data_IF_598608651029
#
_entry.id   IF_598608651029
#
_cell.length_a   1.000
_cell.length_b   1.000
_cell.length_c   1.000
_cell.angle_alpha   90.00
_cell.angle_beta   90.00
_cell.angle_gamma   90.00
#
_symmetry.space_group_name_H-M   'P 1'
#
loop_
_entity.id
_entity.type
_entity.pdbx_description
1 polymer ?
#
# COMPACT_ATOMS: atom_id res chain seq x y z
N UNK A 1 -29.30 49.62 18.41
CA UNK A 1 -29.85 50.37 17.58
C UNK A 1 -30.46 49.78 16.48
N UNK A 2 -30.51 48.98 15.84
CA UNK A 2 -30.36 48.72 14.60
C UNK A 2 -31.58 47.63 14.45
N UNK A 3 -31.48 46.59 15.84
CA UNK A 3 -32.57 45.74 15.93
C UNK A 3 -33.90 46.30 16.39
N UNK A 4 -33.90 47.12 17.18
CA UNK A 4 -34.72 48.45 17.33
C UNK A 4 -36.00 48.83 16.19
N UNK A 5 -34.98 49.37 15.04
CA UNK A 5 -35.49 49.76 14.10
C UNK A 5 -36.18 48.48 13.20
N UNK A 6 -35.37 47.57 12.96
CA UNK A 6 -36.36 46.33 12.47
C UNK A 6 -37.55 46.10 13.48
N UNK A 7 -37.57 46.14 14.48
CA UNK A 7 -38.86 45.71 15.42
C UNK A 7 -39.94 46.64 15.20
N UNK A 8 -39.53 47.61 15.08
CA UNK A 8 -40.82 48.80 14.80
C UNK A 8 -41.01 48.63 13.00
N UNK A 9 -40.07 48.77 12.23
CA UNK A 9 -40.78 48.23 10.73
C UNK A 9 -41.76 46.61 10.62
N UNK A 10 -41.18 45.57 11.70
CA UNK A 10 -42.01 44.73 12.05
C UNK A 10 -43.18 45.22 12.73
N UNK A 11 -43.57 45.30 13.20
CA UNK A 11 -44.69 46.11 13.47
C UNK A 11 -45.60 46.58 13.00
N UNK A 12 -45.17 47.53 11.79
CA UNK A 12 -45.82 48.36 10.58
C UNK A 12 -46.37 47.37 10.06
N UNK A 13 -45.46 46.49 9.43
CA UNK A 13 -45.32 45.42 8.14
C UNK A 13 -45.79 43.90 8.19
N UNK A 14 -46.18 43.91 9.31
CA UNK A 14 -45.51 42.19 9.78
C UNK A 14 -44.17 41.28 10.16
N UNK A 15 -44.12 40.62 10.03
CA UNK A 15 -43.51 39.58 9.75
C UNK A 15 -42.93 39.14 8.18
N UNK A 16 -41.53 39.58 8.11
CA UNK A 16 -41.18 39.89 6.16
C UNK A 16 -39.61 39.37 6.69
N UNK A 17 -39.46 38.47 5.74
CA UNK A 17 -38.29 37.41 4.97
C UNK A 17 -37.07 38.39 5.58
N UNK A 18 -37.12 39.40 4.93
CA UNK A 18 -35.36 40.31 4.56
C UNK A 18 -35.43 41.08 6.08
N UNK A 19 -36.76 41.43 6.89
CA UNK A 19 -36.33 41.95 7.97
C UNK A 19 -36.15 40.77 9.29
N UNK A 20 -36.82 39.38 9.15
CA UNK A 20 -36.20 38.36 10.19
C UNK A 20 -35.24 38.09 9.79
N UNK A 21 -34.32 38.00 8.70
CA UNK A 21 -33.13 37.45 7.98
C UNK A 21 -32.12 38.34 8.52
N UNK A 22 -32.22 39.83 8.64
CA UNK A 22 -31.67 40.97 8.87
C UNK A 22 -31.19 40.70 10.59
N UNK A 23 -32.35 40.75 11.37
CA UNK A 23 -32.70 40.53 12.76
C UNK A 23 -31.65 39.17 13.27
N UNK A 24 -32.09 38.21 12.38
CA UNK A 24 -31.31 36.75 12.71
C UNK A 24 -29.49 37.65 12.78
N UNK A 25 -29.08 37.69 12.08
CA UNK A 25 -27.74 38.03 11.40
C UNK A 25 -27.16 38.76 12.48
N UNK A 26 -28.24 39.82 12.79
CA UNK A 26 -27.33 41.00 13.74
C UNK A 26 -27.56 40.42 15.07
N UNK A 27 -28.23 39.40 15.49
CA UNK A 27 -28.12 38.76 16.60
C UNK A 27 -27.07 37.67 16.66
N UNK A 28 -26.78 36.40 15.49
CA UNK A 28 -25.48 36.28 15.66
C UNK A 28 -24.18 36.85 16.20
N UNK A 29 -24.42 38.16 15.24
CA UNK A 29 -23.29 39.12 15.87
C UNK A 29 -22.94 39.53 17.14
N UNK A 30 -24.21 39.20 17.54
CA UNK A 30 -24.33 39.85 18.90
C UNK A 30 -23.63 38.47 20.13
N UNK A 31 -23.87 37.30 19.51
CA UNK A 31 -23.39 36.00 20.08
C UNK A 31 -24.92 35.60 20.69
N UNK A 32 -26.10 36.09 20.33
CA UNK A 32 -27.07 36.00 21.14
C UNK A 32 -28.00 34.95 20.15
N UNK A 33 -27.44 33.21 19.97
CA UNK A 33 -28.02 32.44 19.09
C UNK A 33 -29.46 31.67 19.12
N UNK A 34 -29.85 32.03 20.71
CA UNK A 34 -31.37 31.99 21.29
C UNK A 34 -31.98 33.01 20.27
N UNK A 35 -31.87 34.23 20.62
CA UNK A 35 -32.99 35.09 19.85
C UNK A 35 -32.84 34.94 18.41
N UNK A 36 -31.60 34.97 17.87
CA UNK A 36 -31.58 34.53 15.94
C UNK A 36 -32.25 33.35 15.96
N UNK A 37 -32.52 32.57 16.54
CA UNK A 37 -33.53 31.39 16.60
C UNK A 37 -34.93 30.99 16.26
N UNK A 38 -35.02 32.72 17.15
CA UNK A 38 -36.45 32.53 17.77
C UNK A 38 -36.94 33.56 16.20
N UNK A 39 -36.27 34.58 16.17
CA UNK A 39 -36.49 35.32 14.70
C UNK A 39 -37.23 34.30 13.47
N UNK A 40 -35.95 33.54 13.46
CA UNK A 40 -36.42 32.45 11.85
C UNK A 40 -37.43 31.28 12.55
N UNK A 41 -37.62 30.95 13.83
CA UNK A 41 -39.11 30.17 14.41
C UNK A 41 -40.03 31.03 13.99
N UNK A 42 -40.62 32.04 14.25
CA UNK A 42 -41.59 33.51 14.09
C UNK A 42 -42.12 32.93 12.58
N UNK A 43 -40.63 33.66 11.28
CA UNK A 43 -40.59 33.31 9.73
C UNK A 43 -41.01 32.07 9.47
N UNK A 44 -40.40 30.75 9.75
CA UNK A 44 -41.09 29.68 9.38
C UNK A 44 -42.29 29.07 9.72
N UNK A 45 -42.59 29.72 10.92
CA UNK A 45 -44.24 29.85 10.96
C UNK A 45 -45.08 30.45 10.22
N UNK A 46 -45.33 31.76 9.20
CA UNK A 46 -45.84 32.19 8.52
C UNK A 46 -45.03 31.73 7.15
N UNK A 47 -44.24 30.88 6.91
CA UNK A 47 -43.56 30.38 5.39
C UNK A 47 -43.31 29.21 5.93
N UNK A 48 -43.55 27.99 6.01
CA UNK A 48 -43.79 26.61 6.68
C UNK A 48 -43.17 25.96 5.17
N UNK A 49 -43.44 26.33 4.03
CA UNK A 49 -43.09 25.34 2.97
C UNK A 49 -41.59 26.03 2.51
N UNK A 50 -40.92 27.14 2.55
CA UNK A 50 -40.01 28.10 2.32
C UNK A 50 -38.87 26.82 2.58
N UNK A 51 -38.02 26.15 2.10
CA UNK A 51 -37.19 24.99 2.57
C UNK A 51 -35.76 26.38 2.70
N UNK A 52 -35.47 26.97 2.16
CA UNK A 52 -34.27 28.37 2.64
C UNK A 52 -34.49 28.56 4.01
N UNK A 53 -35.79 28.82 4.33
CA UNK A 53 -35.92 29.44 5.90
C UNK A 53 -35.71 28.19 6.80
N UNK A 54 -36.07 27.16 5.90
CA UNK A 54 -36.30 25.82 6.96
C UNK A 54 -34.93 25.35 7.19
N UNK A 55 -33.77 25.57 6.15
CA UNK A 55 -32.96 25.03 6.32
C UNK A 55 -31.74 26.03 7.64
N UNK A 56 -32.09 27.15 7.28
CA UNK A 56 -31.34 28.18 8.17
C UNK A 56 -31.54 28.02 9.29
N UNK A 57 -33.13 27.60 9.72
CA UNK A 57 -33.10 27.74 10.96
C UNK A 57 -33.06 25.95 11.56
N UNK A 58 -32.42 25.02 10.67
CA UNK A 58 -32.17 23.68 11.28
C UNK A 58 -30.79 24.52 11.68
N UNK A 59 -29.93 24.58 11.07
CA UNK A 59 -28.62 25.41 11.03
C UNK A 59 -28.85 26.22 12.33
N UNK A 60 -29.71 26.82 12.55
CA UNK A 60 -29.23 27.94 14.04
C UNK A 60 -30.20 26.90 15.08
N UNK A 61 -30.48 25.87 14.82
CA UNK A 61 -31.10 24.92 16.41
C UNK A 61 -29.64 24.17 16.19
N UNK A 62 -28.99 23.61 15.24
CA UNK A 62 -27.48 23.07 15.44
C UNK A 62 -26.86 24.02 16.48
N UNK A 63 -26.45 25.49 16.02
CA UNK A 63 -25.70 25.94 16.80
C UNK A 63 -26.49 26.77 18.15
N UNK A 64 -27.66 26.39 18.72
CA UNK A 64 -28.17 26.19 19.96
C UNK A 64 -28.40 25.25 20.53
N UNK A 65 -27.68 24.24 20.06
CA UNK A 65 -27.37 23.04 20.54
C UNK A 65 -28.66 21.84 20.87
N UNK A 66 -29.23 22.39 20.16
CA UNK A 66 -31.17 21.71 19.79
C UNK A 66 -30.99 20.90 18.65
N UNK A 67 -30.58 19.87 18.74
CA UNK A 67 -30.09 18.67 17.79
C UNK A 67 -31.43 17.67 17.43
N UNK A 68 -32.12 17.40 18.40
CA UNK A 68 -33.61 16.85 17.73
C UNK A 68 -34.79 17.90 17.32
N UNK A 69 -34.24 19.66 17.41
CA UNK A 69 -35.08 20.29 16.76
C UNK A 69 -35.06 20.29 15.27
N UNK A 70 -33.68 20.13 15.21
CA UNK A 70 -32.79 20.25 14.06
C UNK A 70 -33.23 19.15 13.11
N UNK A 71 -33.08 18.20 13.53
CA UNK A 71 -33.83 16.58 12.81
C UNK A 71 -35.33 17.20 12.54
N UNK A 72 -35.49 17.14 13.27
CA UNK A 72 -37.63 17.26 12.73
C UNK A 72 -37.18 17.75 11.79
N UNK A 73 -36.88 19.36 11.08
CA UNK A 73 -36.92 20.11 10.33
C UNK A 73 -35.86 19.78 8.90
N UNK A 74 -34.88 19.00 9.09
CA UNK A 74 -34.61 18.62 8.00
C UNK A 74 -35.24 17.33 7.76
N UNK A 75 -35.89 16.51 8.40
CA UNK A 75 -37.01 15.22 7.88
C UNK A 75 -38.05 16.11 7.51
N UNK A 76 -38.64 17.56 7.94
CA UNK A 76 -39.02 17.94 6.72
C UNK A 76 -38.66 18.49 5.39
N UNK A 77 -37.65 19.06 5.39
CA UNK A 77 -37.12 19.37 4.64
C UNK A 77 -36.84 18.15 3.46
N UNK A 78 -36.29 17.19 3.15
CA UNK A 78 -36.30 15.99 3.37
C UNK A 78 -37.59 15.52 2.45
N UNK A 79 -38.54 15.38 3.33
CA UNK A 79 -40.38 14.95 2.99
C UNK A 79 -40.72 16.14 1.32
N UNK A 80 -39.87 16.94 1.60
CA UNK A 80 -40.53 18.20 0.36
C UNK A 80 -39.65 18.23 -1.01
N UNK A 81 -38.06 17.34 -0.33
CA UNK A 81 -36.91 17.93 -1.73
C UNK A 81 -36.18 16.79 -1.35
N UNK A 82 -36.72 15.45 -1.74
CA UNK A 82 -36.36 13.93 -1.98
C UNK A 82 -34.72 14.00 -2.68
N UNK A 83 -34.50 15.07 -3.38
CA UNK A 83 -33.31 14.47 -3.95
C UNK A 83 -32.20 15.74 -3.42
N UNK A 84 -32.31 16.46 -2.30
CA UNK A 84 -31.60 17.09 -1.25
C UNK A 84 -30.20 16.45 -0.72
N UNK A 85 -29.41 16.24 -1.66
CA UNK A 85 -28.00 15.31 -1.03
C UNK A 85 -27.41 16.09 0.47
N UNK A 86 -27.55 16.92 0.42
CA UNK A 86 -26.71 17.94 1.77
C UNK A 86 -27.76 17.64 3.38
N UNK A 87 -29.13 17.83 3.00
CA UNK A 87 -29.95 17.23 4.15
C UNK A 87 -29.92 15.70 4.34
N UNK A 88 -29.72 14.65 3.17
CA UNK A 88 -29.72 13.30 3.45
C UNK A 88 -28.12 13.11 4.24
N UNK A 89 -27.26 13.98 3.65
CA UNK A 89 -25.93 13.51 4.20
C UNK A 89 -26.17 14.00 6.11
N UNK A 90 -26.69 15.05 6.33
CA UNK A 90 -26.86 15.11 7.62
C UNK A 90 -27.76 14.57 8.63
N UNK A 91 -28.95 13.98 7.88
CA UNK A 91 -29.56 13.21 8.65
C UNK A 91 -29.00 12.21 9.03
N UNK A 92 -28.06 11.32 7.65
CA UNK A 92 -27.31 10.33 7.66
C UNK A 92 -26.16 10.12 9.18
N UNK A 93 -25.82 11.31 9.47
CA UNK A 93 -25.05 11.80 10.35
C UNK A 93 -25.50 11.54 11.76
N UNK A 94 -26.80 12.11 11.79
CA UNK A 94 -27.17 12.60 12.75
C UNK A 94 -27.95 10.62 13.58
N UNK A 95 -28.90 9.80 12.37
CA UNK A 95 -28.67 8.90 12.83
C UNK A 95 -27.64 7.69 13.43
N UNK A 96 -26.33 7.90 12.45
CA UNK A 96 -24.89 7.36 12.88
C UNK A 96 -24.83 8.19 14.62
N UNK A 97 -25.14 9.40 14.37
CA UNK A 97 -24.79 9.37 16.19
C UNK A 97 -25.15 8.71 17.27
N UNK A 98 -26.68 8.64 17.10
CA UNK A 98 -27.59 7.87 17.87
C UNK A 98 -27.71 6.36 17.78
N UNK A 99 -26.60 5.89 16.78
CA UNK A 99 -26.26 4.77 16.66
C UNK A 99 -27.55 3.71 15.72
N UNK A 100 -28.28 4.07 15.18
CA UNK A 100 -29.43 3.81 14.33
C UNK A 100 -28.69 4.11 13.21
N UNK A 101 -27.30 2.99 12.52
CA UNK A 101 -27.03 2.55 11.52
C UNK A 101 -27.63 1.90 10.56
N UNK A 102 -29.36 1.77 10.20
CA UNK A 102 -29.82 1.11 9.25
C UNK A 102 -30.44 2.50 8.49
N UNK A 103 -31.07 3.54 9.47
CA UNK A 103 -31.96 4.50 8.73
C UNK A 103 -30.40 5.66 8.34
N UNK A 104 -29.14 5.87 9.04
CA UNK A 104 -28.00 6.45 8.59
C UNK A 104 -27.15 5.64 7.59
N UNK A 105 -27.28 4.47 7.39
CA UNK A 105 -26.78 4.05 5.87
C UNK A 105 -28.16 4.23 4.39
N UNK A 106 -29.38 4.31 4.70
CA UNK A 106 -30.57 4.68 4.09
C UNK A 106 -30.40 6.21 3.44
N UNK A 107 -30.40 7.15 4.46
CA UNK A 107 -30.09 8.26 4.11
C UNK A 107 -28.67 8.51 3.52
N UNK A 108 -27.50 7.75 3.68
CA UNK A 108 -26.19 7.76 3.07
C UNK A 108 -26.91 7.66 1.35
N UNK A 109 -27.20 6.31 1.38
CA UNK A 109 -27.93 5.90 -0.16
C UNK A 109 -28.27 7.13 -1.08
N UNK A 110 -29.39 7.73 -0.43
CA UNK A 110 -29.70 9.05 -1.33
C UNK A 110 -28.78 10.06 -1.09
N UNK A 111 -28.22 10.37 -0.37
CA UNK A 111 -27.06 11.67 -0.47
C UNK A 111 -26.09 11.29 -1.53
N UNK A 112 -25.58 9.67 -1.85
CA UNK A 112 -24.69 9.50 -3.27
C UNK A 112 -25.25 8.90 -4.08
N UNK A 113 -26.80 9.20 -4.15
CA UNK A 113 -27.55 9.46 -5.46
C UNK A 113 -27.80 10.80 -6.13
N UNK A 114 -27.89 11.66 -4.97
CA UNK A 114 -27.59 13.14 -5.25
C UNK A 114 -26.37 13.86 -6.14
N UNK A 115 -27.30 14.54 -7.06
CA UNK A 115 -26.31 15.08 -8.07
C UNK A 115 -25.78 16.69 -7.33
N UNK A 116 -26.12 16.59 -6.16
CA UNK A 116 -25.89 17.72 -4.93
C UNK A 116 -24.22 17.76 -4.81
N UNK A 117 -23.87 16.25 -4.33
CA UNK A 117 -23.37 16.04 -3.36
C UNK A 117 -22.08 15.66 -4.09
N UNK A 118 -20.74 16.70 -4.16
CA UNK A 118 -19.44 15.93 -4.76
C UNK A 118 -18.93 14.53 -5.16
N UNK A 119 -17.93 14.43 -5.91
CA UNK A 119 -17.58 13.26 -6.49
C UNK A 119 -16.39 13.01 -5.29
N UNK A 120 -15.73 14.41 -4.87
CA UNK A 120 -14.39 14.39 -3.63
C UNK A 120 -15.43 14.02 -2.66
N UNK A 121 -16.54 14.65 -2.43
CA UNK A 121 -17.08 14.17 -0.43
C UNK A 121 -17.91 12.94 -0.89
N UNK A 122 -17.97 12.12 -1.75
CA UNK A 122 -18.84 10.69 -1.61
C UNK A 122 -17.35 9.75 -1.61
N UNK A 123 -16.25 10.05 -2.11
CA UNK A 123 -15.01 9.49 -2.05
C UNK A 123 -14.14 9.20 -1.11
N UNK A 124 -13.99 10.57 -0.13
CA UNK A 124 -13.92 11.08 1.12
C UNK A 124 -14.74 9.75 2.20
N UNK A 125 -16.03 9.54 1.90
CA UNK A 125 -16.93 8.68 2.45
C UNK A 125 -16.30 7.27 2.72
N UNK A 126 -16.19 6.97 1.42
CA UNK A 126 -15.79 5.58 0.87
C UNK A 126 -14.39 5.06 1.54
N UNK A 127 -13.74 6.38 1.26
CA UNK A 127 -12.06 6.05 2.03
C UNK A 127 -12.34 5.79 3.73
N UNK A 128 -13.00 6.13 3.97
CA UNK A 128 -13.29 6.07 5.89
C UNK A 128 -14.00 4.56 6.43
N UNK A 129 -13.94 4.08 4.91
CA UNK A 129 -14.37 2.41 5.50
C UNK A 129 -13.34 1.75 4.81
N UNK A 130 -12.48 2.14 4.34
CA UNK A 130 -11.11 1.12 3.80
C UNK A 130 -10.57 0.15 4.94
N UNK A 131 -10.56 1.21 5.94
CA UNK A 131 -9.96 0.69 7.02
C UNK A 131 -10.39 -0.73 7.93
N UNK A 132 -11.50 -0.66 7.97
CA UNK A 132 -12.66 -1.17 8.57
C UNK A 132 -13.55 -2.28 7.77
N UNK A 133 -13.66 -2.47 6.50
CA UNK A 133 -14.20 -3.66 5.57
C UNK A 133 -13.31 -4.89 6.00
N UNK A 134 -12.21 -5.56 6.24
CA UNK A 134 -12.19 -6.74 6.60
C UNK A 134 -12.42 -7.28 7.71
N UNK A 135 -12.98 -6.35 8.73
CA UNK A 135 -12.94 -6.87 9.93
C UNK A 135 -14.98 -6.91 10.29
N UNK A 136 -15.87 -6.17 9.62
CA UNK A 136 -16.84 -6.08 9.21
C UNK A 136 -17.60 -6.31 8.17
N UNK A 137 -18.76 -7.00 8.10
CA UNK A 137 -19.50 -7.32 6.38
C UNK A 137 -20.49 -6.81 6.68
N UNK A 138 -21.16 -5.99 7.61
CA UNK A 138 -22.06 -5.40 7.42
C UNK A 138 -21.83 -3.51 7.00
N UNK A 139 -20.50 -3.64 7.08
CA UNK A 139 -19.58 -2.19 6.78
C UNK A 139 -18.98 -2.41 5.31
N UNK A 140 -18.84 -3.41 4.89
CA UNK A 140 -18.02 -4.10 3.94
C UNK A 140 -19.44 -3.86 3.14
N UNK A 141 -20.35 -4.52 2.96
CA UNK A 141 -21.76 -4.48 2.48
C UNK A 141 -21.81 -2.49 1.81
N UNK A 142 -22.23 -2.67 3.12
CA UNK A 142 -22.63 -0.70 2.45
C UNK A 142 -21.70 0.05 1.44
N UNK A 143 -20.31 0.00 2.03
CA UNK A 143 -19.27 0.44 1.41
C UNK A 143 -19.29 -0.12 -0.23
N UNK A 144 -19.92 -1.68 -0.70
CA UNK A 144 -19.49 -1.69 -1.90
C UNK A 144 -20.78 -1.44 -2.38
N UNK A 145 -21.96 -1.15 -1.97
CA UNK A 145 -23.40 -0.30 -2.54
C UNK A 145 -23.10 0.93 -2.95
N UNK A 146 -22.55 1.75 -1.68
CA UNK A 146 -22.12 3.18 -1.89
C UNK A 146 -21.49 3.14 -3.60
N UNK A 147 -19.84 2.42 -3.48
CA UNK A 147 -19.13 2.59 -4.30
C UNK A 147 -19.41 2.14 -5.61
N UNK A 148 -20.46 1.37 -5.67
CA UNK A 148 -21.46 0.85 -6.90
C UNK A 148 -22.42 2.20 -7.59
N UNK A 149 -23.20 2.72 -6.64
CA UNK A 149 -23.74 3.87 -6.72
C UNK A 149 -22.73 4.84 -7.55
N UNK A 150 -21.92 5.30 -7.17
CA UNK A 150 -21.06 6.43 -7.57
C UNK A 150 -20.08 5.52 -8.62
N UNK A 151 -19.64 4.71 -9.05
CA UNK A 151 -19.36 3.61 -10.10
C UNK A 151 -20.17 3.85 -11.57
N UNK A 152 -21.48 3.79 -11.22
CA UNK A 152 -22.86 3.62 -12.27
C UNK A 152 -22.98 5.18 -12.82
N UNK A 153 -22.89 6.17 -12.02
CA UNK A 153 -22.85 7.48 -12.08
C UNK A 153 -21.72 8.19 -13.04
N UNK A 154 -20.47 7.44 -12.44
CA UNK A 154 -18.96 8.19 -12.80
C UNK A 154 -17.92 7.25 -13.30
N UNK A 155 -18.09 6.38 -14.27
CA UNK A 155 -17.44 5.21 -14.39
C UNK A 155 -16.36 5.72 -15.39
N UNK A 156 -16.29 6.65 -15.76
CA UNK A 156 -15.10 7.62 -16.34
C UNK A 156 -14.54 8.14 -15.22
N UNK A 157 -14.72 8.23 -14.12
CA UNK A 157 -13.72 9.09 -13.38
C UNK A 157 -12.66 8.24 -12.53
N UNK A 158 -11.10 8.82 -12.78
CA UNK A 158 -10.27 7.82 -12.31
C UNK A 158 -10.40 7.37 -11.07
N UNK A 159 -10.76 8.72 -9.92
CA UNK A 159 -10.91 8.67 -8.91
C UNK A 159 -11.57 7.10 -8.37
N UNK A 160 -12.78 7.83 -8.73
CA UNK A 160 -13.78 6.02 -8.86
C UNK A 160 -13.55 5.42 -8.54
N UNK A 161 -12.56 4.95 -9.60
CA UNK A 161 -12.14 3.72 -10.53
C UNK A 161 -10.86 3.37 -9.20
N UNK A 162 -10.21 4.21 -8.44
CA UNK A 162 -9.19 4.26 -7.74
C UNK A 162 -9.52 3.87 -7.01
N UNK A 163 -10.62 4.46 -6.21
CA UNK A 163 -11.52 3.76 -4.29
C UNK A 163 -12.36 2.76 -4.66
N UNK A 164 -12.98 2.53 -5.93
CA UNK A 164 -13.08 0.94 -5.93
C UNK A 164 -11.87 -0.11 -6.23
N UNK A 165 -11.35 0.22 -6.78
CA UNK A 165 -9.98 -0.55 -6.66
C UNK A 165 -9.14 -1.01 -5.08
N UNK A 166 -9.16 0.28 -4.26
CA UNK A 166 -8.58 -0.01 -3.05
C UNK A 166 -9.99 -0.59 -1.80
N UNK A 167 -11.24 -0.79 -2.29
CA UNK A 167 -12.06 -1.23 -1.35
C UNK A 167 -12.01 -2.77 -1.60
N UNK A 168 -11.93 -2.99 -3.18
CA UNK A 168 -11.69 -4.35 -3.42
C UNK A 168 -10.60 -4.96 -2.91
N UNK A 169 -8.88 -4.27 -3.12
CA UNK A 169 -7.77 -4.86 -2.10
C UNK A 169 -8.11 -4.76 -0.82
N UNK A 170 -9.02 -4.06 0.04
CA UNK A 170 -8.98 -3.94 1.59
C UNK A 170 -9.70 -5.35 1.68
N UNK A 171 -11.03 -5.80 0.51
CA UNK A 171 -11.25 -7.42 0.76
C UNK A 171 -10.64 -8.28 0.48
N UNK A 172 -9.56 -8.04 -0.17
CA UNK A 172 -7.91 -9.07 -0.19
C UNK A 172 -8.92 -9.59 -2.02
N UNK A 173 -9.37 -8.63 -2.68
CA UNK A 173 -9.93 -9.67 -4.28
C UNK A 173 -8.81 -8.61 -5.06
N UNK A 174 -7.30 -9.12 -4.54
CA UNK A 174 -6.40 -8.12 -6.10
C UNK A 174 -6.90 -8.20 -7.18
N UNK A 175 -7.28 -9.86 -7.98
CA UNK A 175 -7.44 -9.15 -9.65
C UNK A 175 -8.51 -8.15 -10.14
N UNK A 176 -9.21 -8.15 -9.14
CA UNK A 176 -10.44 -7.19 -9.63
C UNK A 176 -9.43 -5.57 -9.44
N UNK A 177 -8.47 -5.37 -8.17
CA UNK A 177 -8.48 -4.50 -7.64
C UNK A 177 -7.58 -3.92 -8.96
N UNK A 178 -6.66 -4.85 -9.14
CA UNK A 178 -5.45 -4.59 -10.26
C UNK A 178 -6.55 -3.95 -11.82
N UNK A 179 -7.63 -4.48 -11.95
CA UNK A 179 -8.21 -4.02 -12.94
C UNK A 179 -9.10 -2.94 -12.81
N UNK A 180 -9.39 -2.72 -11.84
CA UNK A 180 -9.89 -1.01 -11.51
C UNK A 180 -8.60 -0.04 -11.64
N UNK A 181 -7.28 -0.67 -10.83
CA UNK A 181 -6.63 0.59 -10.59
C UNK A 181 -5.99 0.80 -12.31
N UNK A 182 -5.50 -0.46 -13.58
CA UNK A 182 -5.79 -0.27 -14.44
C UNK A 182 -6.47 0.70 -15.51
N UNK A 183 -7.91 0.56 -15.03
CA UNK A 183 -8.86 1.99 -15.53
C UNK A 183 -8.58 3.13 -15.70
N UNK A 184 -8.23 3.43 -13.61
CA UNK A 184 -7.46 4.33 -13.53
C UNK A 184 -7.03 5.00 -13.72
N UNK A 185 -5.01 4.53 -14.03
CA UNK A 185 -4.59 5.16 -14.88
C UNK A 185 -4.42 5.03 -16.65
N UNK A 186 -5.35 4.03 -17.00
CA UNK A 186 -5.65 4.54 -18.69
C UNK A 186 -6.40 5.81 -18.71
N UNK A 187 -7.30 6.72 -17.59
CA UNK A 187 -8.39 7.75 -17.97
C UNK A 187 -7.26 8.48 -17.35
N UNK A 188 -6.67 8.31 -16.37
CA UNK A 188 -5.27 9.92 -15.63
C UNK A 188 -4.14 8.74 -15.49
N UNK A 189 -3.27 9.41 -16.35
CA UNK A 189 -1.83 8.66 -16.03
C UNK A 189 -1.24 9.76 -14.84
N UNK A 190 -1.76 10.66 -14.35
CA UNK A 190 -0.78 11.29 -13.95
C UNK A 190 -1.27 11.36 -12.15
N UNK A 191 -1.69 9.90 -11.47
CA UNK A 191 -1.55 10.31 -9.99
C UNK A 191 -1.00 8.68 -9.93
N UNK A 192 0.25 9.21 -8.85
CA UNK A 192 1.45 8.02 -8.81
C UNK A 192 1.21 7.31 -7.97
N UNK A 193 0.01 7.53 -6.67
CA UNK A 193 -0.40 6.21 -5.44
C UNK A 193 -1.27 5.13 -6.87
N UNK A 194 -1.82 5.45 -7.64
CA UNK A 194 -2.42 4.27 -8.34
C UNK A 194 -1.26 3.64 -8.91
N UNK A 195 -0.41 3.76 -9.97
CA UNK A 195 0.87 3.43 -9.92
C UNK A 195 1.51 2.47 -8.99
N UNK A 196 1.67 3.30 -7.64
CA UNK A 196 2.54 2.64 -6.61
C UNK A 196 1.63 1.25 -6.25
N UNK A 197 0.55 1.60 -6.55
CA UNK A 197 -0.47 0.16 -5.45
C UNK A 197 -0.38 -0.77 -6.36
N UNK A 198 -0.34 -0.28 -8.14
CA UNK A 198 -0.40 -1.60 -9.10
C UNK A 198 1.05 -2.18 -9.25
N UNK A 199 1.87 -1.07 -9.09
CA UNK A 199 3.01 -1.81 -8.87
C UNK A 199 4.03 -3.21 -7.61
N UNK A 200 3.19 -2.66 -6.69
CA UNK A 200 3.41 -3.49 -5.32
C UNK A 200 2.25 -4.67 -5.50
N UNK A 201 1.47 -4.62 -6.45
CA UNK A 201 -0.02 -6.21 -6.98
C UNK A 201 1.50 -7.04 -7.41
N UNK A 202 1.94 -6.37 -8.97
CA UNK A 202 2.43 -7.13 -9.31
C UNK A 202 3.89 -7.86 -9.11
N UNK A 203 4.48 -7.15 -8.07
CA UNK A 203 6.06 -7.40 -7.24
C UNK A 203 5.28 -8.68 -6.18
N UNK A 204 4.38 -8.32 -5.68
CA UNK A 204 4.27 -9.58 -4.59
C UNK A 204 3.17 -10.88 -5.40
N UNK A 205 2.84 -10.79 -6.64
CA UNK A 205 2.27 -11.78 -7.33
C UNK A 205 3.85 -12.63 -8.12
N UNK A 206 4.76 -11.72 -7.82
CA UNK A 206 6.10 -12.29 -8.67
C UNK A 206 6.01 -11.85 -10.43
N UNK A 207 4.96 -11.40 -10.71
CA UNK A 207 4.63 -10.98 -12.11
C UNK A 207 5.53 -10.59 -12.74
N UNK A 208 7.07 -10.00 -12.93
CA UNK A 208 7.72 -9.60 -13.57
C UNK A 208 7.53 -9.08 -15.24
N UNK A 209 7.20 -9.79 -15.89
CA UNK A 209 6.86 -9.02 -17.35
C UNK A 209 6.10 -7.82 -17.23
N UNK A 210 4.88 -7.91 -16.65
CA UNK A 210 3.85 -6.72 -16.34
C UNK A 210 4.41 -5.80 -15.25
N UNK A 211 5.45 -6.40 -14.06
CA UNK A 211 6.45 -5.22 -13.47
C UNK A 211 7.18 -4.06 -14.34
N UNK A 212 7.87 -4.69 -15.37
CA UNK A 212 8.82 -4.25 -16.23
C UNK A 212 8.22 -3.60 -16.97
N UNK A 213 6.72 -3.76 -17.87
CA UNK A 213 6.08 -3.11 -18.45
C UNK A 213 5.35 -1.62 -17.68
N UNK A 214 5.21 -1.98 -16.79
CA UNK A 214 4.09 -0.94 -16.15
C UNK A 214 5.31 -0.16 -15.21
N UNK A 215 6.48 -0.16 -14.62
CA UNK A 215 7.03 0.46 -14.15
C UNK A 215 8.14 1.10 -15.22
N UNK A 216 8.07 0.82 -16.31
CA UNK A 216 8.74 2.13 -17.40
C UNK A 216 7.50 2.82 -17.97
N UNK A 217 6.74 2.08 -17.87
CA UNK A 217 5.10 3.40 -18.78
C UNK A 217 5.52 4.50 -17.21
N UNK A 218 5.11 3.87 -16.06
CA UNK A 218 5.09 4.92 -14.71
C UNK A 218 6.13 6.08 -14.65
N UNK A 219 7.19 5.32 -14.93
CA UNK A 219 8.25 6.09 -15.34
C UNK A 219 8.24 7.37 -16.22
N UNK A 220 7.85 7.09 -17.36
CA UNK A 220 7.48 7.96 -18.30
C UNK A 220 6.71 9.12 -17.71
N UNK A 221 5.80 9.10 -16.98
CA UNK A 221 4.86 9.82 -16.55
C UNK A 221 5.26 10.87 -15.07
N UNK A 222 6.25 9.77 -14.39
CA UNK A 222 6.72 10.19 -12.97
C UNK A 222 8.25 10.29 -12.67
N UNK A 223 8.97 11.18 -13.63
CA UNK A 223 10.52 10.47 -13.77
C UNK A 223 11.26 10.96 -12.39
N UNK A 224 10.23 11.45 -11.41
CA UNK A 224 11.00 11.66 -9.82
C UNK A 224 11.12 10.65 -8.85
N UNK A 225 9.90 9.89 -9.39
CA UNK A 225 9.81 9.02 -8.16
C UNK A 225 10.40 7.44 -8.54
N UNK A 226 11.66 7.34 -7.35
CA UNK A 226 12.45 6.60 -7.00
C UNK A 226 11.76 5.09 -6.86
N UNK A 227 10.62 5.25 -5.95
CA UNK A 227 10.02 3.58 -6.26
C UNK A 227 10.21 2.46 -7.54
N UNK A 228 9.38 3.87 -8.70
CA UNK A 228 9.27 3.18 -9.73
C UNK A 228 10.50 2.65 -10.90
N UNK A 229 11.96 3.78 -10.35
CA UNK A 229 13.50 3.02 -10.98
C UNK A 229 13.60 1.87 -10.22
N UNK A 230 13.47 1.58 -8.82
CA UNK A 230 13.63 0.61 -8.69
C UNK A 230 12.72 -0.85 -8.85
N UNK A 231 11.53 -0.77 -9.06
CA UNK A 231 10.75 -2.12 -9.63
C UNK A 231 11.38 -2.32 -10.82
N UNK A 232 11.38 -0.94 -12.18
CA UNK A 232 11.86 -1.09 -13.15
C UNK A 232 13.32 -2.14 -13.36
N UNK A 233 14.04 -1.78 -12.15
CA UNK A 233 15.46 -2.31 -11.69
C UNK A 233 15.28 -4.07 -11.71
N UNK A 234 14.63 -4.23 -10.84
CA UNK A 234 14.16 -5.56 -9.63
C UNK A 234 14.21 -6.12 -10.97
N UNK A 235 13.00 -5.77 -11.82
CA UNK A 235 12.48 -6.50 -13.40
C UNK A 235 13.67 -6.61 -14.16
N UNK A 236 14.63 -5.92 -14.27
CA UNK A 236 15.92 -5.98 -15.20
C UNK A 236 16.51 -7.11 -15.09
N UNK A 237 16.88 -7.02 -13.43
CA UNK A 237 17.38 -8.21 -12.25
C UNK A 237 17.20 -9.66 -12.68
N UNK A 238 15.67 -9.61 -12.59
CA UNK A 238 15.60 -10.83 -12.98
C UNK A 238 14.94 -11.66 -14.28
N UNK A 239 15.32 -11.05 -15.16
CA UNK A 239 15.54 -11.22 -16.93
C UNK A 239 16.96 -11.10 -16.94
N UNK A 240 17.79 -10.87 -16.29
CA UNK A 240 18.83 -11.58 -16.60
C UNK A 240 19.89 -9.77 -17.04
N UNK A 241 19.02 -8.64 -17.14
CA UNK A 241 19.32 -7.43 -17.82
C UNK A 241 20.31 -6.33 -16.94
N UNK A 242 21.31 -7.35 -16.58
CA UNK A 242 21.95 -6.35 -15.55
C UNK A 242 22.31 -4.84 -16.17
N UNK A 243 22.51 -4.89 -16.97
CA UNK A 243 23.39 -3.43 -17.66
C UNK A 243 22.60 -2.56 -17.48
N UNK A 244 21.21 -3.02 -17.98
CA UNK A 244 19.94 -1.59 -17.84
C UNK A 244 19.62 -1.73 -16.30
N UNK A 245 19.57 -2.38 -15.81
CA UNK A 245 19.41 -2.74 -14.05
C UNK A 245 20.68 -1.56 -13.35
N UNK A 246 21.43 -2.25 -13.78
CA UNK A 246 22.52 -0.77 -12.92
C UNK A 246 22.50 0.71 -13.78
N UNK A 247 22.24 1.19 -14.96
CA UNK A 247 21.93 2.36 -14.88
C UNK A 247 20.69 2.99 -14.34
N UNK A 248 19.67 2.42 -14.29
CA UNK A 248 18.51 2.13 -13.93
C UNK A 248 18.69 2.40 -12.42
N UNK A 249 19.27 1.53 -11.56
CA UNK A 249 19.28 2.19 -9.54
C UNK A 249 20.43 3.26 -10.02
N UNK A 250 21.32 3.25 -10.62
CA UNK A 250 21.85 4.54 -10.64
C UNK A 250 21.53 5.84 -10.56
N UNK A 251 20.62 6.18 -11.80
CA UNK A 251 19.84 7.07 -12.22
C UNK A 251 18.95 7.25 -10.80
N UNK A 252 18.00 6.34 -10.19
CA UNK A 252 16.99 6.13 -9.35
C UNK A 252 17.10 6.80 -8.15
N UNK A 253 18.81 6.34 -7.82
CA UNK A 253 19.15 6.84 -6.36
C UNK A 253 19.17 8.38 -5.70
N UNK A 254 19.60 9.16 -6.79
CA UNK A 254 19.98 10.75 -6.90
C UNK A 254 18.34 10.82 -6.51
N UNK A 255 17.19 10.20 -6.70
CA UNK A 255 15.66 11.07 -6.07
C UNK A 255 15.23 10.26 -4.71
N UNK A 256 16.12 9.62 -3.86
CA UNK A 256 15.61 9.14 -2.42
C UNK A 256 16.33 9.85 -1.95
N UNK A 257 15.32 10.65 -1.58
CA UNK A 257 15.38 11.51 -0.23
C UNK A 257 14.54 11.03 0.66
N UNK A 258 15.22 11.20 2.22
CA UNK A 258 14.47 10.81 3.55
C UNK A 258 13.91 9.28 3.75
N UNK A 259 13.78 8.58 2.99
CA UNK A 259 13.82 7.29 2.59
C UNK A 259 15.12 5.94 3.19
N UNK A 260 15.54 6.26 4.00
CA UNK A 260 16.55 5.35 4.40
C UNK A 260 16.72 3.93 3.92
N UNK A 261 15.31 3.40 4.19
CA UNK A 261 15.29 2.09 3.73
C UNK A 261 15.22 1.83 2.46
N UNK A 262 14.47 2.68 1.30
CA UNK A 262 14.56 2.88 -0.38
C UNK A 262 16.38 2.54 -0.15
N UNK A 263 16.95 3.35 0.05
CA UNK A 263 18.24 3.74 0.18
C UNK A 263 18.73 3.03 0.32
N UNK A 264 18.69 2.34 1.32
CA UNK A 264 20.17 0.89 1.56
C UNK A 264 19.21 -0.32 0.73
N UNK A 265 17.99 -0.12 -0.03
CA UNK A 265 17.57 -1.25 -0.93
C UNK A 265 17.95 -1.27 -2.36
N UNK A 266 18.52 0.07 -2.76
CA UNK A 266 18.70 0.75 -3.94
C UNK A 266 20.33 0.17 -3.59
N UNK A 267 21.17 0.33 -2.53
CA UNK A 267 22.37 -0.02 -2.11
C UNK A 267 22.62 -1.53 -2.19
N UNK A 268 21.99 -2.10 -1.75
CA UNK A 268 22.16 -3.33 -2.27
C UNK A 268 22.16 -4.04 -3.70
N UNK A 269 20.93 -4.16 -3.91
CA UNK A 269 20.61 -4.49 -5.90
C UNK A 269 21.74 -3.90 -6.43
N UNK A 270 22.36 -2.45 -5.93
CA UNK A 270 23.33 -1.97 -6.71
C UNK A 270 25.33 -3.24 -6.65
N UNK A 271 24.99 -3.27 -5.63
CA UNK A 271 26.05 -4.06 -5.24
C UNK A 271 26.21 -5.61 -6.15
N UNK A 272 24.77 -6.35 -5.42
CA UNK A 272 24.25 -7.47 -6.32
C UNK A 272 24.42 -7.06 -7.76
N UNK A 273 24.03 -6.42 -8.69
CA UNK A 273 24.18 -5.97 -9.71
C UNK A 273 25.27 -5.84 -10.72
N UNK A 274 26.43 -5.30 -9.36
CA UNK A 274 28.01 -5.36 -10.07
C UNK A 274 28.43 -6.62 -9.52
N UNK A 275 28.24 -7.40 -8.39
CA UNK A 275 28.86 -8.39 -8.93
C UNK A 275 27.82 -9.37 -10.07
N UNK A 276 27.04 -9.51 -10.33
CA UNK A 276 26.06 -10.31 -11.47
C UNK A 276 26.59 -9.79 -13.25
N UNK A 277 27.96 -8.66 -12.86
CA UNK A 277 28.31 -8.17 -14.43
C UNK A 277 29.71 -8.52 -14.10
N UNK A 278 30.11 -8.84 -12.96
CA UNK A 278 31.87 -9.49 -12.71
C UNK A 278 32.35 -8.01 -12.15
N UNK A 279 31.92 -7.04 -12.07
CA UNK A 279 32.50 -5.99 -11.57
C UNK A 279 32.72 -5.81 -9.91
N UNK A 280 33.53 -6.71 -9.27
CA UNK A 280 33.47 -7.88 -8.47
C UNK A 280 33.96 -6.34 -7.12
N UNK A 281 34.95 -5.25 -7.80
CA UNK A 281 35.92 -4.27 -7.29
C UNK A 281 34.55 -3.39 -6.39
N UNK A 282 34.00 -3.19 -7.01
CA UNK A 282 33.16 -2.14 -7.03
C UNK A 282 31.69 -2.61 -6.32
N UNK A 283 31.17 -3.96 -6.34
CA UNK A 283 30.69 -4.72 -5.50
C UNK A 283 30.97 -5.15 -3.78
N UNK A 284 32.35 -5.15 -3.87
CA UNK A 284 32.52 -5.63 -2.52
C UNK A 284 33.23 -3.97 -2.05
N UNK A 285 33.11 -2.80 -2.56
CA UNK A 285 33.32 -1.41 -2.08
C UNK A 285 32.08 -1.17 -1.42
N UNK A 286 31.43 -1.64 -2.56
CA UNK A 286 29.86 -0.94 -2.03
C UNK A 286 29.28 -1.74 -0.28
N UNK A 287 29.33 -2.85 -0.56
CA UNK A 287 28.63 -3.86 0.85
C UNK A 287 29.69 -3.50 1.81
N UNK A 288 30.79 -3.11 1.66
CA UNK A 288 31.88 -2.64 2.88
C UNK A 288 31.26 -1.40 3.34
N UNK A 289 30.85 -0.56 2.46
CA UNK A 289 30.44 1.18 3.02
C UNK A 289 28.86 0.86 3.39
N UNK A 290 27.97 0.19 3.20
CA UNK A 290 26.78 -0.37 3.72
C UNK A 290 26.83 -1.12 4.92
N UNK A 291 28.10 -2.18 5.40
CA UNK A 291 27.98 -2.95 6.53
C UNK A 291 28.84 -1.72 7.38
N UNK A 292 29.85 -0.69 7.48
CA UNK A 292 29.75 0.39 8.02
C UNK A 292 28.65 1.56 8.75
N UNK A 293 28.05 1.25 7.49
CA UNK A 293 26.71 2.24 8.29
C UNK A 293 25.77 1.47 9.21
N UNK A 294 25.98 0.09 8.48
CA UNK A 294 24.62 -1.10 9.26
C UNK A 294 25.30 -2.33 8.98
N UNK A 295 26.38 -2.51 10.34
CA UNK A 295 26.72 -3.61 10.65
C UNK A 295 25.60 -4.79 10.35
N UNK A 296 24.50 -5.07 10.90
CA UNK A 296 23.29 -5.77 11.04
C UNK A 296 23.12 -6.36 9.46
N UNK A 297 23.22 -5.52 8.46
CA UNK A 297 22.22 -5.73 7.03
C UNK A 297 22.51 -7.52 6.62
N UNK A 298 21.22 -8.00 7.54
CA UNK A 298 21.54 -9.10 7.37
C UNK A 298 21.75 -9.97 5.81
N UNK A 299 20.95 -9.41 5.03
CA UNK A 299 21.01 -9.52 3.77
C UNK A 299 22.37 -9.41 2.89
N UNK A 300 23.13 -8.23 3.33
CA UNK A 300 24.59 -8.02 2.99
C UNK A 300 25.53 -8.81 3.36
N UNK A 301 25.47 -9.01 5.18
CA UNK A 301 26.64 -10.00 5.55
C UNK A 301 25.92 -11.50 4.85
N UNK A 302 25.15 -11.90 4.14
CA UNK A 302 24.84 -13.33 3.51
C UNK A 302 25.54 -13.09 1.95
N UNK A 303 25.08 -12.05 1.48
CA UNK A 303 25.24 -12.02 -0.46
C UNK A 303 26.65 -11.79 0.00
N UNK A 304 27.44 -10.77 0.63
CA UNK A 304 29.01 -10.68 0.33
C UNK A 304 29.58 -11.52 1.14
N UNK A 305 28.84 -12.56 1.87
CA UNK A 305 29.87 -13.96 2.60
C UNK A 305 30.22 -14.66 1.04
N UNK A 306 28.40 -15.02 0.77
CA UNK A 306 28.29 -15.67 -0.36
C UNK A 306 29.40 -15.53 -1.68
N UNK A 307 29.50 -14.16 -2.02
CA UNK A 307 29.89 -13.88 -3.06
C UNK A 307 31.45 -14.24 -3.21
N UNK A 308 31.75 -13.64 -1.86
CA UNK A 308 33.49 -14.17 -1.61
C UNK A 308 33.72 -15.48 -2.00
N UNK A 309 32.69 -16.57 -0.96
CA UNK A 309 33.23 -17.87 -1.18
C UNK A 309 32.97 -18.36 -2.81
N UNK A 310 32.14 -18.32 -3.38
CA UNK A 310 32.33 -18.06 -4.74
C UNK A 310 33.67 -18.10 -5.43
N UNK A 311 34.23 -17.04 -5.20
CA UNK A 311 35.16 -16.69 -5.80
C UNK A 311 36.76 -17.13 -5.43
N UNK A 312 36.48 -17.61 -4.13
CA UNK A 312 37.42 -18.09 -3.02
C UNK A 312 38.50 -17.02 -2.95
N UNK A 313 37.68 -15.74 -2.52
CA UNK A 313 38.57 -14.87 -2.03
C UNK A 313 38.02 -14.11 -0.83
N UNK A 314 39.15 -14.05 0.08
CA UNK A 314 38.80 -13.24 1.29
C UNK A 314 38.39 -14.50 2.62
N UNK A 315 38.31 -15.68 2.23
CA UNK A 315 37.35 -16.64 3.06
C UNK A 315 37.08 -16.57 4.61
N UNK A 316 38.33 -16.06 4.83
CA UNK A 316 37.70 -15.58 6.77
C UNK A 316 37.12 -14.79 6.96
N UNK A 317 36.91 -13.36 6.21
CA UNK A 317 36.09 -12.48 6.14
C UNK A 317 34.46 -12.93 6.17
N UNK A 318 34.58 -13.63 4.80
CA UNK A 318 33.08 -14.51 4.54
C UNK A 318 32.99 -15.35 5.54
N UNK A 319 33.53 -15.87 6.54
CA UNK A 319 33.34 -16.89 7.39
C UNK A 319 33.14 -15.75 8.18
N UNK A 320 33.47 -15.03 8.93
CA UNK A 320 33.08 -13.92 9.88
C UNK A 320 31.87 -13.22 9.82
N UNK A 321 31.59 -12.95 8.34
CA UNK A 321 30.19 -12.53 8.23
C UNK A 321 29.10 -13.26 7.93
N UNK A 322 29.27 -14.28 7.88
CA UNK A 322 27.97 -15.22 7.42
C UNK A 322 27.92 -15.99 8.53
N UNK A 323 28.92 -16.15 9.73
CA UNK A 323 28.44 -16.54 11.13
C UNK A 323 28.01 -15.11 11.63
N UNK A 324 28.08 -14.10 11.74
CA UNK A 324 27.24 -13.30 12.18
C UNK A 324 25.76 -12.75 11.85
N UNK A 325 25.86 -13.28 9.85
CA UNK A 325 24.59 -13.05 9.82
C UNK A 325 23.53 -14.48 10.20
N UNK A 326 24.08 -15.57 10.54
CA UNK A 326 23.19 -17.04 11.59
C UNK A 326 23.23 -16.62 12.92
N UNK A 327 23.96 -15.19 13.84
CA UNK A 327 23.57 -15.45 15.12
C UNK A 327 21.97 -14.30 14.70
N UNK A 328 22.09 -13.46 13.67
CA UNK A 328 21.12 -12.72 13.70
C UNK A 328 19.60 -13.08 13.63
N UNK A 329 19.90 -14.20 12.86
CA UNK A 329 19.05 -15.22 12.45
C UNK A 329 19.23 -16.23 12.37
N UNK A 330 18.39 -17.33 13.80
CA UNK A 330 19.19 -18.39 13.48
C UNK A 330 18.57 -19.90 13.28
N UNK A 331 17.71 -19.48 11.99
CA UNK A 331 16.59 -20.37 11.70
C UNK A 331 16.42 -20.26 10.20
N UNK A 332 17.47 -20.11 9.35
CA UNK A 332 16.97 -19.90 7.75
C UNK A 332 18.29 -20.60 7.22
N UNK A 333 17.42 -21.67 6.83
CA UNK A 333 18.00 -22.38 5.41
C UNK A 333 19.07 -22.00 4.52
N UNK A 334 18.47 -21.07 4.39
CA UNK A 334 20.01 -20.10 2.77
C UNK A 334 21.12 -19.54 3.42
N UNK A 335 20.74 -18.92 4.84
CA UNK A 335 22.29 -18.56 5.46
C UNK A 335 22.94 -19.49 6.43
N UNK A 336 22.40 -20.36 6.90
CA UNK A 336 23.04 -21.61 6.94
C UNK A 336 23.90 -22.94 6.02
N UNK A 337 22.70 -22.50 4.70
CA UNK A 337 23.63 -23.20 3.09
C UNK A 337 24.93 -22.27 3.30
N UNK A 338 24.63 -21.24 3.73
CA UNK A 338 26.26 -19.98 2.37
C UNK A 338 27.21 -20.21 3.95
N UNK A 339 26.88 -20.33 5.09
CA UNK A 339 27.94 -20.44 6.34
C UNK A 339 28.48 -22.04 5.80
N UNK A 340 27.79 -22.97 5.24
CA UNK A 340 28.28 -24.81 5.30
C UNK A 340 29.04 -24.18 3.93
N UNK A 341 28.63 -23.91 3.02
CA UNK A 341 29.40 -23.36 1.72
C UNK A 341 30.98 -23.00 2.20
N UNK A 342 30.90 -22.00 2.76
CA UNK A 342 32.44 -21.36 3.20
C UNK A 342 33.07 -22.19 3.98
N UNK A 343 32.46 -23.14 4.63
CA UNK A 343 33.10 -24.08 5.57
C UNK A 343 34.36 -25.14 4.28
N UNK A 344 32.87 -25.75 3.82
CA UNK A 344 33.21 -26.20 2.80
C UNK A 344 34.96 -25.58 1.36
N UNK A 345 34.40 -24.47 1.58
CA UNK A 345 35.84 -23.39 0.47
C UNK A 345 36.96 -23.76 1.49
N UNK A 346 36.61 -23.57 2.79
CA UNK A 346 37.97 -23.72 3.78
C UNK A 346 38.56 -25.18 4.05
N UNK A 347 37.76 -25.68 3.66
CA UNK A 347 37.99 -27.04 3.45
C UNK A 347 37.74 -28.37 4.82
N UNK A 348 36.84 -27.50 5.82
CA UNK A 348 36.64 -27.87 7.10
C UNK A 348 35.16 -28.48 7.26
N UNK A 349 35.16 -29.79 6.37
CA UNK A 349 34.35 -30.77 5.60
C UNK A 349 33.14 -31.47 6.55
N UNK A 350 33.64 -31.71 7.88
CA UNK A 350 32.87 -31.87 8.63
C UNK A 350 32.14 -31.09 9.52
N UNK A 351 32.28 -29.75 9.79
CA UNK A 351 32.02 -28.60 10.67
C UNK A 351 30.62 -28.27 9.12
N UNK A 352 31.21 -27.92 7.74
CA UNK A 352 30.34 -27.77 6.61
C UNK A 352 29.05 -28.71 6.46
N UNK A 353 29.04 -30.39 6.88
CA UNK A 353 27.97 -31.28 7.23
C UNK A 353 26.85 -30.47 8.20
N UNK A 354 27.75 -30.55 9.44
CA UNK A 354 26.74 -30.34 10.02
C UNK A 354 25.15 -28.92 10.21
N UNK A 355 26.77 -27.96 9.33
CA UNK A 355 25.55 -26.34 9.21
C UNK A 355 24.55 -27.02 7.59
N UNK A 356 25.01 -27.92 6.41
CA UNK A 356 24.32 -28.14 5.69
C UNK A 356 23.26 -28.98 6.35
N UNK A 357 23.28 -30.28 7.42
CA UNK A 357 22.23 -30.42 7.97
C UNK A 357 21.25 -29.99 8.64
N UNK A 358 21.69 -29.14 9.37
CA UNK A 358 20.85 -27.88 9.68
C UNK A 358 19.92 -26.49 8.83
N UNK A 359 20.56 -26.89 7.52
CA UNK A 359 20.04 -25.74 6.39
C UNK A 359 18.71 -26.50 5.93
N UNK A 360 18.80 -27.21 5.94
CA UNK A 360 18.01 -29.09 5.34
C UNK A 360 16.74 -28.87 6.25
N UNK A 361 17.11 -28.41 7.39
CA UNK A 361 16.00 -28.99 8.24
C UNK A 361 15.35 -27.66 8.27
N UNK A 362 16.11 -26.06 8.12
CA UNK A 362 15.52 -25.34 8.67
C UNK A 362 14.74 -24.54 6.74
N UNK A 363 14.16 -25.52 5.84
CA UNK A 363 13.49 -25.42 4.67
C UNK A 363 14.51 -24.94 3.47
N UNK A 364 15.82 -25.56 3.89
CA UNK A 364 16.68 -25.63 2.69
C UNK A 364 17.00 -26.89 1.58
N UNK A 365 15.94 -28.10 2.41
CA UNK A 365 15.63 -29.27 1.27
C UNK A 365 14.81 -28.96 -0.27
N UNK A 366 14.18 -27.99 0.11
CA UNK A 366 13.48 -27.52 -1.29
C UNK A 366 14.13 -26.65 -2.38
N UNK A 367 15.35 -26.64 -1.87
CA UNK A 367 16.46 -25.44 -3.11
C UNK A 367 16.85 -26.62 -3.96
N UNK A 368 17.19 -26.95 -5.01
CA UNK A 368 18.52 -27.52 -5.52
C UNK A 368 19.69 -26.51 -5.45
N UNK A 369 19.97 -25.67 -5.29
CA UNK A 369 21.20 -25.55 -4.84
C UNK A 369 21.63 -26.22 -3.80
N UNK A 370 21.12 -25.66 -2.41
CA UNK A 370 21.21 -26.32 -1.10
C UNK A 370 21.75 -27.66 -1.14
N UNK A 371 20.49 -28.41 -1.74
CA UNK A 371 21.21 -29.97 -1.80
C UNK A 371 21.91 -30.43 -2.78
N UNK A 372 22.18 -29.98 -3.92
CA UNK A 372 23.94 -29.85 -4.65
C UNK A 372 24.84 -29.98 -3.77
N UNK A 373 25.24 -28.52 -3.08
CA UNK A 373 25.94 -28.14 -1.60
C UNK A 373 26.16 -29.78 -1.03
N UNK A 374 25.21 -29.98 -0.45
CA UNK A 374 25.16 -31.10 0.17
C UNK A 374 25.84 -32.48 0.13
N UNK A 375 25.64 -32.59 -1.34
CA UNK A 375 26.55 -33.67 -2.48
C UNK A 375 27.35 -33.41 -2.28
N UNK A 376 28.42 -32.34 -2.38
CA UNK A 376 29.45 -31.75 -2.51
C UNK A 376 29.91 -32.32 -1.65
N UNK A 377 29.45 -31.39 -0.37
CA UNK A 377 29.84 -31.83 1.18
C UNK A 377 30.02 -33.51 1.84
N UNK A 378 29.31 -34.09 0.86
CA UNK A 378 29.07 -35.26 1.55
C UNK A 378 30.12 -36.62 0.57
N UNK A 379 30.55 -35.73 -0.48
CA UNK A 379 31.74 -36.54 -1.48
C UNK A 379 32.57 -36.41 -1.20
N UNK A 380 32.93 -35.11 -0.60
CA UNK A 380 34.55 -35.05 0.05
C UNK A 380 34.39 -35.56 1.35
N UNK A 381 33.80 -35.78 2.32
CA UNK A 381 33.71 -36.55 3.26
C UNK A 381 33.88 -38.29 3.32
N UNK A 382 34.16 -39.00 2.43
CA UNK A 382 33.95 -39.98 1.21
C UNK A 382 33.02 -40.75 1.11
N UNK A 383 31.80 -39.66 1.46
CA UNK A 383 30.14 -40.88 1.56
C UNK A 383 29.87 -40.20 -0.17
N UNK A 384 29.99 -41.10 -1.34
CA UNK A 384 29.98 -41.00 -2.73
C UNK A 384 28.73 -41.47 -2.94
N UNK A 385 27.98 -42.64 -2.31
CA UNK A 385 26.44 -43.04 -2.58
C UNK A 385 25.84 -42.20 -2.11
N UNK A 386 25.93 -41.45 -0.85
CA UNK A 386 25.00 -40.47 -0.54
C UNK A 386 25.43 -39.27 -1.52
N UNK A 387 26.26 -38.96 -1.74
CA UNK A 387 26.53 -37.73 -2.46
C UNK A 387 25.68 -37.79 -3.67
N UNK A 388 26.04 -38.81 -4.59
CA UNK A 388 25.14 -39.62 -6.01
C UNK A 388 23.41 -39.16 -5.77
N UNK A 389 23.01 -39.60 -4.55
CA UNK A 389 21.70 -39.09 -4.34
C UNK A 389 21.12 -37.75 -4.32
N UNK A 390 21.82 -37.16 -3.52
CA UNK A 390 21.65 -35.59 -2.90
C UNK A 390 21.59 -34.96 -4.48
N UNK A 391 22.95 -35.31 -5.39
CA UNK A 391 22.61 -34.64 -6.93
C UNK A 391 21.77 -34.78 -7.71
N UNK A 392 21.13 -36.21 -7.61
CA UNK A 392 20.06 -36.42 -8.51
C UNK A 392 18.53 -35.96 -7.63
N UNK A 393 18.78 -35.57 -6.57
CA UNK A 393 17.50 -35.10 -5.93
C UNK A 393 17.64 -33.22 -6.06
N UNK A 394 18.99 -32.69 -6.25
CA UNK A 394 18.76 -31.53 -6.90
C UNK A 394 18.60 -31.30 -8.43
N UNK A 395 18.81 -32.31 -9.07
CA UNK A 395 18.06 -32.84 -10.50
C UNK A 395 16.52 -32.46 -10.58
N UNK A 396 15.79 -32.81 -9.65
CA UNK A 396 14.94 -33.29 -9.70
C UNK A 396 14.10 -31.94 -9.03
N UNK A 397 14.59 -30.81 -8.28
CA UNK A 397 14.24 -30.29 -7.42
C UNK A 397 13.98 -29.25 -8.46
N UNK A 398 15.08 -28.77 -9.36
CA UNK A 398 14.80 -27.70 -10.46
C UNK A 398 16.43 -27.90 -11.13
N UNK A 399 16.91 -26.55 -11.90
CA UNK A 399 18.46 -25.99 -12.29
C UNK A 399 19.08 -26.15 -10.76
N UNK A 400 20.09 -26.95 -10.61
CA UNK A 400 21.10 -26.67 -9.76
C UNK A 400 22.22 -25.87 -10.51
N UNK A 401 23.68 -26.34 -10.31
CA UNK A 401 24.53 -25.57 -10.87
C UNK A 401 24.90 -26.24 -12.69
N UNK A 402 25.48 -25.38 -13.42
CA UNK A 402 25.99 -25.94 -15.02
C UNK A 402 26.39 -26.97 -14.71
N UNK A 403 27.21 -27.40 -13.26
CA UNK A 403 28.40 -28.49 -13.39
C UNK A 403 27.27 -29.86 -12.96
N UNK A 404 26.15 -29.75 -12.36
CA UNK A 404 25.22 -30.85 -11.66
C UNK A 404 25.57 -31.97 -12.62
N UNK A 405 25.02 -31.95 -14.20
CA UNK A 405 24.93 -33.25 -14.50
C UNK A 405 26.32 -33.90 -15.01
N UNK A 406 27.25 -33.17 -14.90
CA UNK A 406 28.74 -33.62 -14.64
C UNK A 406 28.71 -34.63 -13.67
N UNK A 407 28.61 -34.16 -12.66
CA UNK A 407 28.48 -34.39 -11.25
C UNK A 407 27.86 -35.73 -10.91
N UNK A 408 26.76 -35.79 -11.61
CA UNK A 408 25.68 -37.07 -11.86
C UNK A 408 26.38 -38.22 -12.42
N UNK A 409 26.74 -37.90 -13.87
CA UNK A 409 27.18 -38.53 -15.01
C UNK A 409 28.70 -39.38 -14.67
N UNK A 410 29.65 -38.70 -14.39
CA UNK A 410 30.84 -39.26 -13.94
C UNK A 410 31.00 -39.61 -12.49
N UNK A 411 30.24 -39.71 -11.39
CA UNK A 411 29.83 -39.51 -9.83
C UNK A 411 31.05 -39.07 -9.10
N UNK A 412 31.65 -37.91 -9.35
CA UNK A 412 32.51 -37.28 -9.25
C UNK A 412 32.31 -35.41 -9.27
N UNK A 413 33.19 -34.68 -8.25
CA UNK A 413 33.24 -33.72 -8.53
C UNK A 413 34.07 -33.19 -9.71
N UNK A 414 33.75 -32.34 -10.35
CA UNK A 414 34.51 -31.78 -11.17
C UNK A 414 36.32 -31.40 -11.28
N UNK A 415 37.29 -31.51 -11.68
CA UNK A 415 38.92 -30.75 -11.83
C UNK A 415 38.50 -29.36 -11.65
#
# INVERSE_FOLDING_TARGET
KAIRVYDKLELKKGIDKMISMQKHKLYLQLKNVKKATQELELLSKKNPKDLEILQILAEAYILNNNKEKAFDIFKKISDSDPDNGRVHLTLANFYRDNGDVENSFYELEKAFRSKQISIDTKISILSSYSGIISVNDTIKNQAFVLAEILLLSHSNDHRVNAIYGDLLLANKNKVKAKSYYKKSININKSIPSVWTQLLFLEIEESNYDSLLQLSEEALSYHPSEPLYYYFYAISNIFFNNYTEALKTLKNGIDYVFDNKRLYSEFQVSLADTYHALERHNSSDSLFDKILLSNPNNIIVLNNYSYYLSLRKKDLKKAKELSKRCNELELNNGTYQDTYAWILYCLGDFENANIWMEKALVNGGGESAVVVEHYGDILFKLGNKKKALIQWKTAKLLGSGSQLLDQKIKNERLPE
#
